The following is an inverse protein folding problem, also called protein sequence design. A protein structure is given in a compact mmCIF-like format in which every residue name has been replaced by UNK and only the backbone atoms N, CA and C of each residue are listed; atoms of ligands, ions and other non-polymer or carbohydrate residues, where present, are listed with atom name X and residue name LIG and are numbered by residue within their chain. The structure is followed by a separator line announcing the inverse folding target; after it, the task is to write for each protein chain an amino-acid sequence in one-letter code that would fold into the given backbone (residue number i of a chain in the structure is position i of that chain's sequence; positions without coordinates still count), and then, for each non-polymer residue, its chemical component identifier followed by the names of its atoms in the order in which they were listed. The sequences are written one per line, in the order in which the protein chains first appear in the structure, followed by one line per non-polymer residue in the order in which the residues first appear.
data_IF_399522938933
#
_entry.id   IF_399522938933
#
_cell.length_a   1.000
_cell.length_b   1.000
_cell.length_c   1.000
_cell.angle_alpha   90.00
_cell.angle_beta   90.00
_cell.angle_gamma   90.00
#
_symmetry.space_group_name_H-M   'P 1'
#
loop_
_entity.id
_entity.type
_entity.pdbx_description
1 polymer ?
#
# COMPACT_ATOMS: atom_id res chain seq x y z
N UNK A 1 1.02 -11.45 -4.70
CA UNK A 1 0.60 -11.04 -6.36
C UNK A 1 0.71 -9.69 -6.23
N UNK A 2 2.37 -9.08 -6.83
CA UNK A 2 2.90 -7.45 -6.63
C UNK A 2 2.14 -6.83 -7.73
N UNK A 3 1.25 -5.80 -7.61
CA UNK A 3 1.29 -4.51 -8.57
C UNK A 3 1.93 -3.32 -8.70
N UNK A 4 2.59 -3.60 -10.01
CA UNK A 4 3.53 -2.32 -10.08
C UNK A 4 2.65 -0.99 -10.87
N UNK A 5 3.48 -0.29 -9.81
CA UNK A 5 2.16 1.14 -10.46
C UNK A 5 3.33 2.06 -10.95
N UNK A 6 3.10 3.34 -11.79
CA UNK A 6 3.92 4.04 -12.02
C UNK A 6 3.33 5.28 -12.14
N UNK A 7 2.95 6.07 -11.47
CA UNK A 7 2.51 7.51 -11.42
C UNK A 7 3.05 8.45 -12.31
N UNK A 8 1.61 8.84 -13.25
CA UNK A 8 2.13 9.50 -14.76
C UNK A 8 1.74 10.73 -14.53
N UNK A 9 2.42 11.73 -14.68
CA UNK A 9 1.36 13.53 -15.23
C UNK A 9 1.08 13.55 -16.65
N UNK A 10 0.38 14.11 -16.83
CA UNK A 10 -0.53 14.25 -18.03
C UNK A 10 0.57 15.25 -19.32
N UNK A 11 1.46 15.83 -18.77
CA UNK A 11 2.75 16.28 -19.46
C UNK A 11 4.01 16.50 -19.03
N UNK A 12 4.74 16.29 -19.77
CA UNK A 12 6.66 16.45 -19.72
C UNK A 12 7.76 15.60 -19.05
N UNK A 13 8.28 15.26 -19.86
CA UNK A 13 10.03 14.99 -19.30
C UNK A 13 10.91 15.19 -18.25
N UNK A 14 11.71 14.87 -17.41
CA UNK A 14 12.40 15.24 -16.35
C UNK A 14 13.44 14.36 -16.29
N UNK A 15 14.88 15.20 -16.31
CA UNK A 15 16.07 14.46 -16.00
C UNK A 15 16.29 13.90 -14.39
N UNK A 16 16.51 12.15 -14.42
CA UNK A 16 17.39 12.13 -13.16
C UNK A 16 18.29 12.76 -12.49
N UNK A 17 18.35 12.73 -10.94
CA UNK A 17 19.81 13.19 -10.30
C UNK A 17 19.70 12.11 -9.68
N UNK A 18 21.23 11.10 -9.32
CA UNK A 18 21.31 10.19 -8.67
C UNK A 18 21.27 10.35 -7.02
N UNK A 19 20.10 10.33 -6.04
CA UNK A 19 20.13 10.37 -4.55
C UNK A 19 21.21 9.24 -4.18
N UNK A 20 21.51 8.87 -2.81
CA UNK A 20 22.07 8.15 -1.86
C UNK A 20 20.84 7.21 -2.05
N UNK A 21 20.84 5.62 -2.09
CA UNK A 21 19.74 4.90 -2.20
C UNK A 21 19.77 4.36 -0.76
N UNK A 22 18.74 4.94 0.08
CA UNK A 22 17.99 4.43 0.87
C UNK A 22 17.23 4.21 1.50
N UNK A 23 16.55 2.74 1.88
CA UNK A 23 15.27 2.33 2.19
C UNK A 23 14.94 2.58 4.00
N UNK A 24 13.72 3.12 3.37
CA UNK A 24 13.58 2.76 5.09
C UNK A 24 11.79 2.46 5.12
N UNK A 25 12.28 1.57 6.13
CA UNK A 25 11.16 0.27 6.78
C UNK A 25 10.48 1.01 7.51
N UNK A 26 8.97 1.16 7.86
CA UNK A 26 8.17 1.23 9.01
C UNK A 26 7.51 0.54 9.79
N UNK A 27 7.76 0.40 11.24
CA UNK A 27 7.58 -0.77 11.48
C UNK A 27 7.13 0.12 13.04
N UNK A 28 5.22 -0.38 13.20
CA UNK A 28 4.56 -0.08 14.71
C UNK A 28 4.88 -0.41 15.91
N UNK A 29 5.65 -1.50 16.06
CA UNK A 29 5.87 -2.87 17.09
C UNK A 29 7.32 -2.26 17.16
N UNK A 30 7.97 -2.03 18.48
CA UNK A 30 8.80 -1.43 19.16
C UNK A 30 9.82 -2.95 19.30
N UNK A 31 9.09 -4.18 19.16
CA UNK A 31 9.29 -5.51 19.04
C UNK A 31 9.88 -6.33 17.79
N UNK A 32 8.93 -5.80 16.99
CA UNK A 32 9.35 -6.06 15.47
C UNK A 32 10.54 -5.43 14.96
N UNK A 33 10.78 -4.45 15.30
CA UNK A 33 11.65 -3.16 14.62
C UNK A 33 12.89 -3.75 15.23
N UNK A 34 13.10 -4.49 16.78
CA UNK A 34 14.37 -4.27 16.90
C UNK A 34 14.10 -6.06 16.32
N UNK A 35 13.71 -6.66 15.86
CA UNK A 35 13.76 -7.86 15.21
C UNK A 35 14.48 -7.49 13.20
N UNK A 36 13.76 -6.54 12.64
CA UNK A 36 14.49 -6.17 11.78
C UNK A 36 15.69 -5.80 11.72
N UNK A 37 15.63 -4.73 12.51
CA UNK A 37 17.23 -3.98 12.85
C UNK A 37 18.21 -4.98 13.17
N UNK A 38 18.11 -5.93 14.24
CA UNK A 38 19.01 -7.40 13.81
C UNK A 38 19.21 -7.70 12.79
N UNK A 39 18.16 -8.24 12.05
CA UNK A 39 18.31 -8.87 10.45
C UNK A 39 19.36 -8.35 9.51
N UNK A 40 19.09 -6.63 9.41
CA UNK A 40 19.39 -5.65 8.78
C UNK A 40 20.93 -5.82 8.97
N UNK A 41 20.92 -5.71 10.29
CA UNK A 41 22.29 -5.74 10.36
C UNK A 41 23.22 -7.18 10.32
N UNK A 42 22.80 -8.18 10.24
CA UNK A 42 23.23 -9.60 10.24
C UNK A 42 23.20 -9.67 8.61
N UNK A 43 21.87 -8.77 7.72
CA UNK A 43 22.89 -8.85 6.61
C UNK A 43 23.92 -7.59 5.95
N UNK A 44 24.09 -6.92 6.95
CA UNK A 44 25.04 -6.19 6.36
C UNK A 44 24.78 -4.92 5.81
N UNK A 45 23.25 -4.55 6.12
CA UNK A 45 22.66 -3.56 5.13
C UNK A 45 21.85 -2.13 5.96
N UNK A 46 22.89 -2.13 7.27
CA UNK A 46 22.87 -1.32 8.49
C UNK A 46 22.99 -0.18 7.98
N UNK A 47 23.63 0.45 6.39
CA UNK A 47 24.01 1.83 5.92
C UNK A 47 23.37 2.28 5.05
N UNK A 48 22.49 1.24 4.48
CA UNK A 48 21.17 1.52 3.53
C UNK A 48 19.78 1.56 3.82
N UNK A 49 19.59 0.59 4.46
CA UNK A 49 18.01 0.37 5.34
C UNK A 49 18.04 1.34 7.09
N UNK A 50 17.09 2.03 7.00
CA UNK A 50 17.08 2.82 8.39
C UNK A 50 15.58 2.39 8.78
N UNK A 51 15.20 2.10 9.81
CA UNK A 51 13.96 1.49 10.94
C UNK A 51 13.16 2.27 11.18
N UNK A 52 12.21 2.90 11.51
CA UNK A 52 11.44 3.88 12.22
C UNK A 52 9.97 3.33 12.67
N UNK A 53 10.60 3.43 13.89
CA UNK A 53 9.62 2.93 14.84
C UNK A 53 8.26 3.89 15.10
N UNK A 54 6.89 3.40 15.13
CA UNK A 54 5.48 4.02 15.15
C UNK A 54 4.55 3.80 14.35
N UNK A 55 3.43 4.59 14.57
CA UNK A 55 2.47 3.97 13.35
C UNK A 55 3.32 4.88 12.15
N UNK A 56 2.88 3.86 11.08
CA UNK A 56 2.75 4.72 9.71
C UNK A 56 2.76 6.05 9.21
N UNK A 57 1.52 5.87 9.86
CA UNK A 57 0.85 7.87 9.24
C UNK A 57 1.35 8.77 10.05
N UNK A 58 1.89 8.26 11.48
CA UNK A 58 2.61 9.54 11.85
C UNK A 58 3.99 9.56 11.30
N UNK A 59 4.85 7.92 11.34
CA UNK A 59 6.14 8.23 10.73
C UNK A 59 6.55 9.24 9.46
N UNK A 60 5.65 8.74 8.54
CA UNK A 60 5.38 9.79 6.92
C UNK A 60 5.57 11.62 7.23
N UNK A 61 4.13 11.57 8.59
CA UNK A 61 4.32 12.67 8.31
C UNK A 61 5.73 13.62 9.14
N UNK A 62 5.92 12.46 10.41
CA UNK A 62 7.71 13.30 10.93
C UNK A 62 8.41 13.49 9.86
N UNK A 63 8.89 12.71 8.97
CA UNK A 63 10.04 12.42 7.82
C UNK A 63 9.60 13.51 6.97
N UNK A 64 8.50 13.95 6.44
CA UNK A 64 8.22 15.08 5.96
C UNK A 64 8.22 16.16 6.18
N UNK A 65 8.14 16.46 7.83
CA UNK A 65 7.87 17.70 8.10
C UNK A 65 9.22 17.75 8.51
N UNK A 66 10.33 17.01 9.04
CA UNK A 66 11.85 16.98 9.28
C UNK A 66 12.58 17.22 7.94
N UNK A 67 12.10 17.30 6.80
CA UNK A 67 12.73 17.11 5.28
C UNK A 67 13.57 15.95 4.86
N UNK A 68 13.29 15.07 5.61
CA UNK A 68 14.42 13.82 5.30
C UNK A 68 13.64 13.05 4.74
N UNK A 69 12.57 12.76 4.53
CA UNK A 69 11.32 12.15 3.24
C UNK A 69 10.86 12.96 2.22
N UNK A 70 11.12 13.43 1.39
CA UNK A 70 11.03 14.29 0.03
C UNK A 70 10.21 14.32 -0.68
N UNK A 71 10.32 12.80 -1.60
CA UNK A 71 9.97 12.34 -2.82
C UNK A 71 9.94 10.51 -2.28
N UNK A 72 9.41 9.58 -3.01
CA UNK A 72 9.06 8.12 -3.02
C UNK A 72 9.44 7.48 -4.31
N UNK A 73 10.65 7.49 -4.62
CA UNK A 73 11.03 6.52 -5.65
C UNK A 73 10.36 5.16 -5.99
N UNK A 74 10.52 4.49 -5.02
CA UNK A 74 9.73 2.91 -4.35
C UNK A 74 8.49 2.90 -3.59
N UNK A 75 7.56 2.66 -3.54
CA UNK A 75 6.71 2.55 -2.57
C UNK A 75 6.43 0.59 -2.02
N UNK A 76 6.41 -0.03 -1.43
CA UNK A 76 6.51 -0.93 -1.10
C UNK A 76 5.06 -0.78 -0.28
N UNK A 77 3.92 -2.06 -0.38
CA UNK A 77 2.54 -2.29 0.72
C UNK A 77 2.91 -3.69 0.73
N UNK A 78 2.84 -4.28 1.99
CA UNK A 78 3.04 -5.63 2.50
C UNK A 78 1.95 -5.50 4.21
N UNK A 79 1.61 -4.20 4.24
CA UNK A 79 0.84 -4.63 6.20
C UNK A 79 -0.23 -4.77 6.48
N UNK A 80 -1.14 -3.81 6.67
CA UNK A 80 -2.75 -3.56 7.07
C UNK A 80 -2.98 -3.61 5.49
N UNK A 81 -3.87 -3.84 4.86
CA UNK A 81 -4.81 -4.14 3.88
C UNK A 81 -5.65 -2.69 3.58
N UNK A 82 -6.39 -2.69 4.80
CA UNK A 82 -7.38 -1.25 5.20
C UNK A 82 -6.97 -0.05 4.47
N UNK A 83 -5.24 -0.12 4.93
CA UNK A 83 -5.33 1.39 4.99
C UNK A 83 -4.12 1.91 4.09
N UNK A 84 -4.09 0.55 3.02
CA UNK A 84 -2.93 0.63 1.59
C UNK A 84 -3.68 2.45 1.07
N UNK A 85 -4.85 2.48 0.52
CA UNK A 85 -5.87 4.09 -0.15
C UNK A 85 -5.29 4.71 1.26
N UNK A 86 -5.21 4.68 2.22
CA UNK A 86 -5.52 5.40 3.04
C UNK A 86 -3.85 6.35 3.07
N UNK A 87 -2.83 5.71 3.31
CA UNK A 87 -1.25 5.91 2.81
C UNK A 87 -1.34 6.27 1.96
N UNK A 88 -2.05 5.77 0.57
CA UNK A 88 -1.27 6.25 -1.14
C UNK A 88 -1.77 7.57 -0.41
N UNK A 89 -2.84 7.75 -0.39
CA UNK A 89 -3.70 9.26 -0.23
C UNK A 89 -3.00 9.78 0.75
N UNK A 90 -2.44 9.24 2.16
CA UNK A 90 -1.33 10.57 3.00
C UNK A 90 -0.27 10.93 1.91
N UNK A 91 0.67 9.88 0.96
CA UNK A 91 1.81 10.38 0.30
C UNK A 91 1.61 11.24 -0.69
N UNK A 92 0.24 11.23 -1.54
CA UNK A 92 0.01 12.25 -2.56
C UNK A 92 -0.04 13.52 -2.21
N UNK A 93 -1.07 13.21 -0.72
CA UNK A 93 -1.14 14.67 -0.33
C UNK A 93 0.04 15.44 0.29
N UNK A 94 0.76 14.80 0.84
CA UNK A 94 2.42 15.29 1.09
C UNK A 94 3.11 15.20 -0.08
N UNK A 95 2.89 15.43 -1.00
CA UNK A 95 3.57 15.00 -2.23
C UNK A 95 5.19 14.43 -2.36
N UNK A 96 4.68 13.42 -1.78
CA UNK A 96 5.72 12.46 -1.77
C UNK A 96 5.56 11.41 -2.48
N UNK A 97 4.25 11.08 -3.08
CA UNK A 97 4.15 10.55 -4.64
C UNK A 97 3.84 11.51 -5.74
N UNK A 98 4.40 11.26 -6.44
CA UNK A 98 4.76 12.43 -7.45
C UNK A 98 5.13 11.27 -8.82
N UNK A 99 4.67 12.13 -10.20
CA UNK A 99 5.14 11.36 -11.30
C UNK A 99 6.47 10.89 -11.14
N UNK A 100 7.26 9.40 -11.78
CA UNK A 100 7.61 8.84 -11.68
C UNK A 100 8.55 8.00 -10.37
N UNK A 101 6.98 8.05 -9.00
CA UNK A 101 6.95 7.06 -8.21
C UNK A 101 6.25 5.48 -8.68
N UNK A 102 7.18 4.56 -8.65
CA UNK A 102 6.82 3.40 -8.26
C UNK A 102 6.30 2.88 -7.42
N UNK A 103 5.16 2.16 -7.66
CA UNK A 103 4.75 1.44 -6.25
C UNK A 103 4.02 -0.36 -6.49
N UNK A 104 4.89 -0.91 -5.29
CA UNK A 104 4.57 -2.65 -5.14
C UNK A 104 3.41 -3.00 -4.01
N UNK A 105 2.68 -3.78 -4.86
CA UNK A 105 1.50 -3.83 -3.97
C UNK A 105 1.32 -4.91 -3.37
N UNK A 106 1.31 -5.98 -2.42
CA UNK A 106 1.52 -7.24 -1.81
C UNK A 106 0.15 -7.40 -1.92
N UNK A 107 -0.65 -8.64 -2.20
CA UNK A 107 -1.79 -9.80 -1.55
C UNK A 107 -3.03 -8.97 -2.07
N UNK A 108 -2.74 -8.19 -3.27
CA UNK A 108 -4.09 -7.72 -3.85
C UNK A 108 -5.56 -7.85 -4.33
N UNK A 109 -5.14 -9.73 -4.55
CA UNK A 109 -6.23 -10.59 -4.94
C UNK A 109 -6.61 -11.05 -3.96
N UNK A 110 -6.05 -11.52 -3.23
CA UNK A 110 -6.36 -12.30 -2.10
C UNK A 110 -5.58 -12.12 -0.83
N UNK A 111 -6.47 -11.84 0.43
CA UNK A 111 -7.94 -11.71 0.67
C UNK A 111 -8.45 -10.82 -0.27
N UNK A 112 -7.86 -9.73 -0.88
CA UNK A 112 -8.01 -8.66 -1.71
C UNK A 112 -8.02 -7.27 -1.27
N UNK A 113 -7.88 -5.97 -1.87
CA UNK A 113 -8.04 -5.30 -1.37
C UNK A 113 -9.01 -4.01 -2.42
N UNK A 114 -10.28 -3.83 -2.61
CA UNK A 114 -11.33 -3.11 -2.91
C UNK A 114 -10.89 -2.15 -3.34
N UNK A 115 -10.98 -0.97 -1.94
CA UNK A 115 -10.60 0.65 -1.90
C UNK A 115 -9.44 0.61 -2.90
N UNK A 116 -8.15 -0.14 -2.87
CA UNK A 116 -6.92 0.35 -3.57
C UNK A 116 -7.27 0.24 -4.84
N UNK A 117 -7.79 -1.40 -5.28
CA UNK A 117 -8.13 -1.44 -6.61
C UNK A 117 -9.03 -0.57 -7.02
N UNK A 118 -10.05 -0.34 -6.69
CA UNK A 118 -11.11 0.89 -7.31
C UNK A 118 -10.31 1.94 -7.55
N UNK A 119 -9.83 2.80 -6.03
CA UNK A 119 -8.37 4.31 -6.62
C UNK A 119 -7.76 4.22 -7.51
N UNK A 120 -6.74 3.49 -8.00
CA UNK A 120 -5.35 3.21 -8.03
C UNK A 120 -5.54 3.24 -9.73
N UNK A 121 -6.74 2.71 -10.08
CA UNK A 121 -6.69 2.16 -12.35
C UNK A 121 -8.28 3.11 -12.36
N UNK A 122 -8.73 3.94 -11.50
CA UNK A 122 -9.41 5.14 -11.74
C UNK A 122 -9.03 6.63 -12.47
N UNK A 123 -9.57 7.14 -13.70
CA UNK A 123 -9.28 7.67 -14.17
C UNK A 123 -9.69 9.13 -13.13
N UNK A 124 -9.20 10.13 -13.32
CA UNK A 124 -9.25 11.46 -12.74
C UNK A 124 -10.51 12.03 -12.12
N UNK A 125 -11.82 11.72 -13.33
CA UNK A 125 -12.94 12.67 -13.20
C UNK A 125 -14.26 11.47 -11.92
N UNK A 126 -13.12 10.18 -11.74
CA UNK A 126 -14.08 9.47 -11.32
C UNK A 126 -13.42 9.43 -9.91
N UNK A 127 -12.00 9.69 -9.48
CA UNK A 127 -11.75 9.87 -7.98
C UNK A 127 -12.39 11.24 -7.62
N UNK A 128 -12.54 12.62 -8.28
CA UNK A 128 -12.92 13.61 -8.53
C UNK A 128 -14.76 13.26 -7.96
N UNK A 129 -15.22 12.30 -8.48
CA UNK A 129 -16.54 12.44 -8.04
C UNK A 129 -16.55 11.21 -7.09
N UNK A 130 -15.86 10.45 -6.62
CA UNK A 130 -15.67 9.86 -5.36
C UNK A 130 -15.57 10.84 -4.72
N UNK A 131 -14.21 11.08 -4.23
CA UNK A 131 -14.04 12.15 -3.61
C UNK A 131 -15.17 13.40 -2.64
N UNK A 132 -16.17 13.60 -3.81
CA UNK A 132 -17.21 14.26 -3.73
C UNK A 132 -18.38 13.92 -2.70
N UNK A 133 -18.24 12.67 -3.17
CA UNK A 133 -20.06 11.20 -2.54
C UNK A 133 -19.25 10.85 -1.41
N UNK A 134 -17.86 10.75 -1.12
CA UNK A 134 -17.59 10.35 0.45
C UNK A 134 -16.82 10.59 1.23
N UNK A 135 -17.64 12.21 1.48
CA UNK A 135 -17.77 12.98 2.90
C UNK A 135 -18.51 12.11 4.22
N UNK A 136 -18.54 10.56 3.85
CA UNK A 136 -18.97 10.16 5.05
C UNK A 136 -17.84 9.22 5.24
N UNK A 137 -17.79 8.98 6.94
CA UNK A 137 -16.69 8.09 7.20
C UNK A 137 -16.68 6.53 7.74
N UNK A 138 -15.98 5.82 6.71
CA UNK A 138 -15.77 4.17 7.02
C UNK A 138 -15.86 3.35 6.36
N UNK A 139 -16.32 3.86 4.73
CA UNK A 139 -16.93 3.57 3.59
C UNK A 139 -15.33 2.47 3.61
N UNK A 140 -14.30 2.75 3.49
CA UNK A 140 -13.52 2.05 2.86
C UNK A 140 -12.74 0.95 3.39
N UNK A 141 -13.09 0.99 5.27
CA UNK A 141 -12.69 -0.08 6.34
C UNK A 141 -13.72 -0.78 5.96
N UNK A 142 -15.19 -0.78 5.69
CA UNK A 142 -16.10 -1.66 6.57
C UNK A 142 -16.71 -2.53 4.88
N UNK A 143 -15.86 -2.67 3.93
CA UNK A 143 -15.60 -3.19 2.93
C UNK A 143 -15.04 -4.68 3.11
N UNK A 144 -14.09 -4.51 4.45
CA UNK A 144 -13.02 -6.06 4.87
C UNK A 144 -14.29 -6.45 5.79
N UNK A 145 -13.72 -8.29 5.77
CA UNK A 145 -14.81 -8.65 6.80
C UNK A 145 -13.72 -8.74 8.11
N UNK A 146 -14.37 -9.11 9.11
CA UNK A 146 -14.47 -8.97 10.49
C UNK A 146 -13.34 -8.86 10.76
N UNK A 147 -12.85 -10.22 10.04
CA UNK A 147 -11.24 -11.55 10.41
C UNK A 147 -9.90 -9.83 9.95
N UNK A 148 -10.37 -9.50 8.95
CA UNK A 148 -8.96 -8.52 8.58
C UNK A 148 -9.41 -7.38 9.07
N UNK A 149 -10.44 -6.80 9.40
CA UNK A 149 -10.59 -6.04 10.19
C UNK A 149 -9.58 -5.47 11.71
N UNK A 150 -9.78 -6.82 12.35
CA UNK A 150 -9.51 -7.10 13.94
C UNK A 150 -7.94 -7.93 13.23
N UNK A 151 -6.93 -8.09 12.21
CA UNK A 151 -5.73 -8.85 12.00
C UNK A 151 -5.13 -8.38 12.98
N UNK A 152 -4.69 -7.62 13.36
CA UNK A 152 -3.84 -6.88 14.23
C UNK A 152 -4.50 -6.00 15.36
N UNK A 153 -5.55 -6.09 15.70
CA UNK A 153 -6.18 -5.30 16.58
C UNK A 153 -5.93 -5.77 18.53
N UNK A 154 -5.35 -7.10 18.12
CA UNK A 154 -5.55 -7.77 19.53
C UNK A 154 -3.64 -7.43 19.64
N UNK A 155 -2.58 -7.05 19.22
CA UNK A 155 -1.31 -6.88 18.77
C UNK A 155 -0.98 -5.59 18.93
N UNK A 156 -1.78 -4.56 18.25
CA UNK A 156 -1.42 -3.47 17.81
C UNK A 156 -2.32 -2.30 18.41
N UNK A 157 -3.56 -2.34 18.93
CA UNK A 157 -5.01 -1.90 19.03
C UNK A 157 -5.58 -1.21 17.74
N UNK A 158 -6.39 -0.62 17.68
CA UNK A 158 -7.00 -0.07 16.65
C UNK A 158 -5.96 0.64 15.62
N UNK A 159 -5.68 1.31 14.98
CA UNK A 159 -5.21 1.96 14.03
C UNK A 159 -6.33 2.95 13.81
N UNK A 160 -6.12 4.16 14.18
CA UNK A 160 -6.99 5.38 13.17
C UNK A 160 -6.65 5.95 12.25
N UNK A 161 -7.05 5.23 11.25
CA UNK A 161 -6.95 5.83 9.71
C UNK A 161 -7.42 6.80 9.30
N UNK A 162 -6.64 8.29 9.10
CA UNK A 162 -7.26 9.53 8.40
C UNK A 162 -8.38 9.24 7.78
N UNK A 163 -9.56 9.47 7.61
CA UNK A 163 -10.54 9.41 6.40
C UNK A 163 -10.58 10.77 5.61
N UNK A 164 -10.26 11.76 6.48
CA UNK A 164 -10.21 13.38 5.68
C UNK A 164 -9.19 13.87 4.34
N UNK A 165 -8.25 13.11 4.38
CA UNK A 165 -7.16 12.96 3.07
C UNK A 165 -7.49 12.55 2.27
N UNK A 166 -7.88 13.27 0.87
CA UNK A 166 -8.44 12.76 -0.55
C UNK A 166 -7.25 13.09 -0.85
N UNK A 167 -6.32 12.55 -1.32
CA UNK A 167 -5.15 12.32 -2.09
C UNK A 167 -5.23 13.60 -2.99
N UNK A 168 -4.42 13.07 -3.73
CA UNK A 168 -4.12 13.57 -5.27
C UNK A 168 -5.05 13.39 -6.40
N UNK A 169 -6.16 13.80 -6.49
CA UNK A 169 -7.28 13.31 -7.72
C UNK A 169 -6.75 13.29 -8.93
N UNK A 170 -5.61 14.33 -8.90
CA UNK A 170 -5.34 14.28 -10.32
C UNK A 170 -3.96 13.52 -11.13
N UNK A 171 -3.79 12.58 -9.80
CA UNK A 171 -2.53 11.11 -10.40
C UNK A 171 -3.06 10.48 -11.16
N UNK A 172 -2.58 10.10 -12.60
CA UNK A 172 -2.75 8.73 -13.01
C UNK A 172 -2.06 7.98 -13.09
N UNK A 173 -2.59 6.40 -12.97
CA UNK A 173 -1.75 5.46 -12.17
C UNK A 173 -2.11 4.55 -13.89
N UNK A 174 -0.54 4.13 -14.28
CA UNK A 174 -0.49 2.91 -15.07
C UNK A 174 -0.02 1.64 -14.17
N UNK A 175 -1.27 1.03 -14.30
CA UNK A 175 -0.85 -0.02 -13.33
C UNK A 175 -1.02 -1.56 -14.24
N UNK A 176 0.13 -2.42 -13.86
CA UNK A 176 0.22 -4.02 -14.40
C UNK A 176 0.53 -4.91 -13.29
N UNK A 177 -0.25 -5.97 -13.68
CA UNK A 177 -0.86 -7.29 -12.87
C UNK A 177 0.52 -7.81 -12.91
N UNK A 178 1.30 -8.48 -11.62
CA UNK A 178 1.93 -9.30 -12.17
C UNK A 178 1.76 -10.67 -11.54
N UNK A 179 1.45 -11.89 -12.36
CA UNK A 179 1.31 -13.16 -11.79
C UNK A 179 2.34 -13.81 -10.79
N UNK A 180 2.30 -13.91 -9.37
CA UNK A 180 3.36 -15.05 -9.01
C UNK A 180 3.00 -16.05 -9.12
N UNK A 181 4.08 -16.97 -9.40
CA UNK A 181 3.92 -18.23 -9.46
C UNK A 181 4.24 -19.36 -8.01
N UNK A 182 3.29 -18.65 -6.77
CA UNK A 182 2.97 -18.95 -5.68
C UNK A 182 1.83 -20.13 -6.20
N UNK A 183 2.33 -21.20 -5.15
CA UNK A 183 1.19 -22.50 -4.97
C UNK A 183 0.43 -21.74 -4.03
N UNK A 184 -0.62 -21.72 -4.38
CA UNK A 184 -1.51 -20.87 -3.42
C UNK A 184 -1.76 -21.57 -2.49
N UNK A 185 -1.72 -22.93 -2.43
CA UNK A 185 -1.91 -24.12 -1.51
C UNK A 185 -3.32 -24.57 -1.83
N UNK A 186 -3.49 -24.64 -2.67
CA UNK A 186 -5.18 -24.93 -3.39
C UNK A 186 -4.86 -26.09 -4.12
N UNK A 187 -5.29 -27.66 -3.80
CA UNK A 187 -4.71 -28.84 -4.66
C UNK A 187 -5.19 -28.48 -6.14
N UNK A 188 -4.08 -28.55 -6.67
CA UNK A 188 -4.03 -28.77 -8.49
C UNK A 188 -5.80 -29.17 -8.79
N UNK A 189 -6.09 -30.58 -8.31
CA UNK A 189 -7.12 -31.40 -8.97
C UNK A 189 -8.23 -30.05 -8.89
N UNK A 190 -8.56 -29.39 -7.77
CA UNK A 190 -9.34 -28.49 -7.56
C UNK A 190 -9.52 -26.79 -8.22
N UNK A 191 -8.33 -26.72 -8.88
CA UNK A 191 -8.15 -25.96 -10.05
C UNK A 191 -8.63 -26.23 -11.50
N UNK A 192 -8.47 -27.71 -11.56
CA UNK A 192 -8.99 -27.92 -13.06
C UNK A 192 -10.05 -28.54 -13.13
N UNK A 193 -11.34 -28.61 -11.96
CA UNK A 193 -12.66 -28.83 -12.23
C UNK A 193 -13.50 -27.76 -12.38
N UNK A 194 -14.26 -27.50 -13.28
CA UNK A 194 -14.88 -26.64 -13.63
C UNK A 194 -16.66 -26.20 -12.69
N UNK A 195 -16.44 -27.60 -12.23
CA UNK A 195 -17.74 -27.93 -11.03
C UNK A 195 -17.22 -27.13 -9.53
N UNK A 196 -16.13 -27.77 -9.07
CA UNK A 196 -15.70 -27.46 -7.66
C UNK A 196 -15.12 -25.89 -7.86
N UNK A 197 -14.57 -24.95 -9.02
CA UNK A 197 -14.83 -23.63 -9.31
C UNK A 197 -16.08 -23.14 -9.15
N UNK A 198 -17.00 -23.75 -9.20
CA UNK A 198 -18.22 -22.57 -9.10
C UNK A 198 -18.80 -22.72 -7.63
N UNK A 199 -18.69 -24.41 -7.47
CA UNK A 199 -18.52 -24.32 -5.65
C UNK A 199 -17.95 -23.50 -4.90
N UNK A 200 -16.61 -23.45 -5.05
CA UNK A 200 -15.46 -22.28 -3.99
C UNK A 200 -15.83 -20.82 -4.06
N UNK A 201 -17.17 -20.39 -5.66
CA UNK A 201 -16.98 -18.98 -5.86
C UNK A 201 -18.53 -18.61 -4.77
N UNK A 202 -19.40 -19.77 -4.43
CA UNK A 202 -20.70 -19.70 -3.63
C UNK A 202 -20.31 -19.59 -2.17
N UNK A 203 -19.25 -20.40 -1.70
CA UNK A 203 -18.79 -20.51 0.12
C UNK A 203 -18.19 -19.92 0.65
N UNK A 204 -17.57 -18.98 -0.01
CA UNK A 204 -16.62 -18.31 0.54
C UNK A 204 -16.81 -16.51 0.40
#
# INVERSE_FOLDING_TARGET
MLQAIEANDFDEKKAYQAQEEEGTALERSPEFAAVIISLVDLAGLSDIVKVVVGSSADSIKRLHASSALKHIDLMFLDHYKPAYTTYLKLCEHLKLVTPGTVMAADNINKPGNPPYLEYVPSTVQVKQGLAKIRNTSGADTAVFGSRWRCQYQKWEGKEKLSTEIKGNQNLVYESRMVNSFEPTGVPVRLIRDPHAQRKMANEY
#
